data_IF_464576903702
#
_entry.id   IF_464576903702
#
_cell.length_a   1.000
_cell.length_b   1.000
_cell.length_c   1.000
_cell.angle_alpha   90.00
_cell.angle_beta   90.00
_cell.angle_gamma   90.00
#
_symmetry.space_group_name_H-M   'P 1'
#
loop_
_entity.id
_entity.type
_entity.pdbx_description
1 polymer ?
#
# COMPACT_ATOMS: atom_id res chain seq x y z
N UNK A 1 6.56 -8.56 -14.50
CA UNK A 1 6.63 -7.26 -15.09
C UNK A 1 5.24 -6.64 -14.47
N UNK A 2 4.90 -5.70 -13.75
CA UNK A 2 4.18 -4.81 -13.36
C UNK A 2 3.64 -3.42 -14.30
N UNK A 3 2.45 -3.85 -14.87
CA UNK A 3 2.03 -2.56 -15.65
C UNK A 3 1.37 -1.94 -14.59
N UNK A 4 2.16 -0.13 -14.73
CA UNK A 4 1.48 0.43 -14.18
C UNK A 4 -0.15 1.20 -14.79
N UNK A 5 -1.28 0.95 -14.58
CA UNK A 5 -1.88 1.41 -15.73
C UNK A 5 -1.76 2.96 -15.84
N UNK A 6 -1.77 3.11 -17.32
CA UNK A 6 -1.51 4.57 -17.30
C UNK A 6 -2.52 5.87 -17.40
N UNK A 7 -3.75 5.37 -16.54
CA UNK A 7 -4.43 6.08 -15.66
C UNK A 7 -4.62 7.08 -14.71
N UNK A 8 -3.31 6.30 -13.83
CA UNK A 8 -3.33 7.07 -12.99
C UNK A 8 -2.00 8.27 -12.91
N UNK A 9 -1.74 9.04 -15.01
CA UNK A 9 -1.58 10.34 -14.96
C UNK A 9 -2.15 10.80 -15.85
N UNK A 10 -3.58 10.47 -15.92
CA UNK A 10 -4.38 11.28 -16.45
C UNK A 10 -4.75 12.89 -16.28
N UNK A 11 -4.42 14.16 -16.95
CA UNK A 11 -4.73 15.59 -16.71
C UNK A 11 -5.24 16.36 -16.29
N UNK A 12 -6.61 15.48 -15.46
CA UNK A 12 -7.90 15.98 -15.63
C UNK A 12 -8.12 15.98 -14.17
N UNK A 13 -7.60 16.08 -13.04
CA UNK A 13 -8.31 16.00 -11.74
C UNK A 13 -8.07 17.85 -11.62
N UNK A 14 -9.49 18.10 -11.38
CA UNK A 14 -9.79 19.45 -10.77
C UNK A 14 -8.90 18.89 -9.21
N UNK A 15 -7.73 20.29 -8.91
CA UNK A 15 -7.46 20.69 -8.13
C UNK A 15 -8.80 20.52 -6.54
N UNK A 16 -8.56 19.89 -5.80
CA UNK A 16 -9.59 19.74 -4.50
C UNK A 16 -9.36 20.56 -3.25
N UNK A 17 -10.71 21.31 -3.16
CA UNK A 17 -10.33 22.36 -2.07
C UNK A 17 -9.61 22.18 -1.17
N UNK A 18 -9.07 23.40 -0.77
CA UNK A 18 -7.54 23.20 1.08
C UNK A 18 -6.38 21.96 0.28
N UNK A 19 -5.83 22.35 -1.35
CA UNK A 19 -4.68 21.87 -1.09
C UNK A 19 -4.08 23.41 -1.50
N UNK A 20 -3.61 23.47 -0.52
CA UNK A 20 -2.26 24.52 -0.20
C UNK A 20 -1.18 24.69 -0.54
N UNK A 21 -0.56 25.43 -1.07
CA UNK A 21 1.06 24.91 -1.32
C UNK A 21 2.26 24.81 -0.17
N UNK A 22 1.46 25.07 1.13
CA UNK A 22 2.46 24.42 2.42
C UNK A 22 2.06 23.27 2.22
N UNK A 23 1.33 22.93 2.36
CA UNK A 23 0.73 21.12 2.22
C UNK A 23 1.37 20.37 1.07
N UNK A 24 2.03 21.21 0.16
CA UNK A 24 3.03 20.09 -1.12
C UNK A 24 4.22 20.71 -0.35
N UNK A 25 4.57 21.38 0.03
CA UNK A 25 5.88 21.57 0.39
C UNK A 25 6.36 20.45 1.58
N UNK A 26 5.07 20.52 2.24
CA UNK A 26 5.57 19.71 3.60
C UNK A 26 5.56 17.64 3.21
N UNK A 27 4.46 17.76 1.79
CA UNK A 27 4.21 16.47 1.28
C UNK A 27 6.02 16.10 0.56
N UNK A 28 6.12 17.10 -0.15
CA UNK A 28 7.75 17.26 -0.79
C UNK A 28 8.53 16.64 0.10
N UNK A 29 8.81 17.47 1.18
CA UNK A 29 9.79 17.40 2.24
C UNK A 29 9.99 16.31 2.82
N UNK A 30 8.70 15.22 2.98
CA UNK A 30 8.01 13.89 3.28
C UNK A 30 8.57 12.72 2.39
N UNK A 31 8.36 13.27 1.74
CA UNK A 31 8.78 12.38 -0.10
C UNK A 31 10.37 11.60 -0.07
N UNK A 32 11.05 13.12 0.30
CA UNK A 32 12.55 13.03 0.28
C UNK A 32 13.03 13.04 1.49
N UNK A 33 12.70 12.87 2.81
CA UNK A 33 12.97 12.11 3.97
C UNK A 33 12.93 11.08 3.63
N UNK A 34 11.74 9.81 3.43
CA UNK A 34 11.25 8.64 2.87
C UNK A 34 12.40 7.91 1.49
N UNK A 35 12.42 8.67 1.30
CA UNK A 35 13.16 8.60 -0.14
C UNK A 35 14.88 8.16 0.31
N UNK A 36 15.49 9.40 -0.56
CA UNK A 36 16.63 9.80 -0.32
C UNK A 36 16.99 11.25 0.07
N UNK A 37 17.40 11.42 1.62
CA UNK A 37 17.50 12.38 2.09
C UNK A 37 18.89 13.58 1.71
N UNK A 38 19.82 12.75 0.63
CA UNK A 38 21.07 13.81 -0.01
C UNK A 38 19.94 14.98 -0.53
N UNK A 39 18.34 14.19 -1.28
CA UNK A 39 18.19 15.50 -2.06
C UNK A 39 17.88 16.89 -1.28
N UNK A 40 17.52 16.82 0.37
CA UNK A 40 17.37 17.70 0.92
C UNK A 40 18.23 19.07 0.46
N UNK A 41 19.48 19.13 -0.04
CA UNK A 41 20.55 19.85 -0.36
C UNK A 41 19.99 20.46 -1.73
N UNK A 42 19.48 20.01 -2.42
CA UNK A 42 19.56 20.15 -4.22
C UNK A 42 17.79 20.58 -4.00
N UNK A 43 18.49 22.45 -4.45
CA UNK A 43 17.33 23.48 -4.21
C UNK A 43 16.23 23.00 -5.71
N UNK A 44 17.21 22.14 -6.97
CA UNK A 44 16.17 22.10 -7.97
C UNK A 44 15.28 20.72 -7.83
N UNK A 45 15.80 19.55 -7.06
CA UNK A 45 14.77 18.72 -6.97
C UNK A 45 13.39 18.86 -6.40
N UNK A 46 13.49 19.84 -4.73
CA UNK A 46 11.68 20.41 -4.61
C UNK A 46 10.91 20.74 -5.92
N UNK A 47 11.60 21.81 -6.78
CA UNK A 47 11.10 22.09 -8.05
C UNK A 47 10.09 21.25 -8.97
N UNK A 48 10.84 19.87 -9.06
CA UNK A 48 10.75 18.92 -10.03
C UNK A 48 10.00 17.53 -9.50
N UNK A 49 9.96 17.52 -8.26
CA UNK A 49 9.03 16.89 -7.43
C UNK A 49 7.57 17.51 -6.94
N UNK A 50 7.57 18.68 -6.56
CA UNK A 50 6.37 19.62 -6.67
C UNK A 50 5.25 18.80 -7.70
N UNK A 51 5.31 18.67 -9.14
CA UNK A 51 4.31 18.10 -9.18
C UNK A 51 4.06 16.55 -9.46
N UNK A 52 4.56 16.16 -9.05
CA UNK A 52 4.20 14.24 -8.85
C UNK A 52 3.83 14.24 -7.40
N UNK A 53 4.76 14.84 -6.47
CA UNK A 53 3.90 14.82 -5.02
C UNK A 53 2.17 15.44 -5.16
N UNK A 54 1.80 16.47 -6.05
CA UNK A 54 0.95 17.48 -5.85
C UNK A 54 -0.24 16.26 -6.41
N UNK A 55 0.00 15.65 -7.48
CA UNK A 55 -0.62 14.53 -8.16
C UNK A 55 -0.72 13.62 -7.37
N UNK A 56 0.34 12.86 -6.44
CA UNK A 56 -0.04 11.79 -5.45
C UNK A 56 -0.81 12.66 -4.74
N UNK A 57 -0.57 13.00 -3.53
CA UNK A 57 -1.63 13.77 -3.05
C UNK A 57 -3.20 13.95 -2.88
N UNK A 58 -3.11 14.34 -4.38
CA UNK A 58 -4.67 14.30 -4.89
C UNK A 58 -5.44 13.31 -5.04
N UNK A 59 -4.32 12.33 -5.75
CA UNK A 59 -4.76 10.97 -5.95
C UNK A 59 -5.52 10.48 -4.31
N UNK A 60 -4.70 10.39 -3.34
CA UNK A 60 -4.80 10.14 -1.77
C UNK A 60 -6.34 10.51 -1.36
N UNK A 61 -6.54 11.73 -1.87
CA UNK A 61 -7.59 12.50 -1.07
C UNK A 61 -9.04 12.27 -1.52
N UNK A 62 -8.72 11.60 -3.10
CA UNK A 62 -9.87 11.65 -3.92
C UNK A 62 -10.00 9.34 -3.68
N UNK A 63 -9.07 9.13 -3.71
CA UNK A 63 -9.30 7.70 -2.87
C UNK A 63 -9.75 7.71 -1.69
N UNK A 64 -8.87 8.64 -0.97
CA UNK A 64 -10.14 8.64 0.77
C UNK A 64 -11.84 8.99 0.85
N UNK A 65 -11.82 10.18 0.02
CA UNK A 65 -13.07 10.79 0.04
C UNK A 65 -13.86 9.78 -1.01
N UNK A 66 -13.39 8.70 -1.77
CA UNK A 66 -14.31 7.66 -2.31
C UNK A 66 -14.72 6.45 -1.28
N UNK A 67 -13.84 6.33 -0.27
CA UNK A 67 -14.49 5.44 1.19
C UNK A 67 -15.66 5.14 0.92
N UNK A 68 -16.32 4.48 1.32
CA UNK A 68 -17.66 3.75 1.90
C UNK A 68 -17.63 4.36 3.47
N UNK A 69 -19.26 4.64 3.43
CA UNK A 69 -19.00 5.53 5.13
C UNK A 69 -19.24 4.68 5.92
N UNK A 70 -18.87 5.57 7.50
CA UNK A 70 -18.08 4.32 8.28
C UNK A 70 -19.39 3.59 9.05
N UNK A 71 -18.67 2.26 8.95
CA UNK A 71 -19.53 1.14 9.82
C UNK A 71 -20.00 1.38 10.81
N UNK A 72 -21.09 1.31 11.79
CA UNK A 72 -20.99 0.97 13.20
C UNK A 72 -20.58 -0.51 13.93
N UNK A 73 -19.93 -0.63 14.73
CA UNK A 73 -19.71 -1.79 14.88
C UNK A 73 -20.13 -2.32 16.80
N UNK A 74 -21.42 -2.46 16.61
CA UNK A 74 -22.16 -2.77 18.15
C UNK A 74 -22.77 -4.53 17.15
N UNK A 75 -23.40 -4.76 18.43
CA UNK A 75 -24.11 -6.17 18.25
C UNK A 75 -25.32 -6.11 17.46
N UNK A 76 -26.03 -4.91 17.43
CA UNK A 76 -27.03 -5.04 16.30
C UNK A 76 -26.60 -4.35 15.02
N UNK A 77 -25.66 -3.93 14.71
CA UNK A 77 -25.07 -4.04 13.30
C UNK A 77 -24.41 -5.19 13.01
N UNK A 78 -23.65 -6.13 13.93
CA UNK A 78 -23.14 -7.39 13.45
C UNK A 78 -24.53 -8.19 12.78
N UNK A 79 -25.42 -8.15 13.51
CA UNK A 79 -26.46 -8.78 13.08
C UNK A 79 -27.46 -8.30 11.51
N UNK A 80 -27.73 -7.12 11.45
CA UNK A 80 -27.99 -6.50 10.31
C UNK A 80 -26.84 -6.31 9.40
N UNK A 81 -25.90 -6.09 8.91
CA UNK A 81 -24.68 -5.75 8.37
C UNK A 81 -24.24 -6.98 7.50
N UNK A 82 -24.28 -6.97 6.15
CA UNK A 82 -23.48 -8.63 5.73
C UNK A 82 -22.18 -8.26 6.14
N UNK A 83 -21.78 -6.85 6.23
CA UNK A 83 -20.55 -6.92 5.63
C UNK A 83 -19.16 -7.14 6.91
N UNK A 84 -19.80 -6.66 7.98
CA UNK A 84 -19.38 -7.33 9.55
C UNK A 84 -19.53 -8.66 9.59
N UNK A 85 -20.75 -9.57 8.89
CA UNK A 85 -20.57 -11.01 9.04
C UNK A 85 -19.15 -11.17 8.05
N UNK A 86 -19.18 -10.75 7.34
CA UNK A 86 -18.04 -11.32 6.23
C UNK A 86 -16.79 -11.14 6.86
N UNK A 87 -16.74 -10.08 7.22
CA UNK A 87 -15.42 -9.42 7.91
C UNK A 87 -14.93 -10.38 9.50
N UNK A 88 -15.98 -10.87 9.86
CA UNK A 88 -15.98 -11.69 11.53
C UNK A 88 -16.23 -12.67 11.63
N UNK A 89 -15.82 -14.14 12.01
CA UNK A 89 -16.70 -15.17 12.32
C UNK A 89 -17.70 -14.99 13.51
N UNK A 90 -18.00 -14.38 13.94
CA UNK A 90 -18.71 -14.26 15.29
C UNK A 90 -18.73 -12.84 15.75
N UNK A 91 -20.15 -12.30 16.78
CA UNK A 91 -19.83 -11.39 17.16
C UNK A 91 -18.56 -11.01 18.41
N UNK A 92 -18.33 -12.35 19.21
CA UNK A 92 -17.55 -12.75 20.43
C UNK A 92 -16.21 -12.50 19.58
N UNK A 93 -15.72 -12.85 18.60
CA UNK A 93 -15.21 -12.59 17.09
C UNK A 93 -14.82 -11.06 17.10
N UNK A 94 -15.60 -10.22 16.69
CA UNK A 94 -15.59 -8.74 16.38
C UNK A 94 -14.98 -8.45 17.54
N UNK A 95 -15.66 -8.49 19.00
CA UNK A 95 -15.66 -8.11 19.97
C UNK A 95 -13.90 -7.61 20.49
N UNK A 96 -13.72 -9.19 20.15
CA UNK A 96 -12.16 -9.74 20.94
C UNK A 96 -11.12 -8.41 20.01
N UNK A 97 -11.62 -8.92 18.74
CA UNK A 97 -10.48 -7.94 17.38
C UNK A 97 -10.13 -6.84 17.59
N UNK A 98 -11.61 -5.94 17.61
CA UNK A 98 -11.85 -4.37 17.98
C UNK A 98 -11.77 -4.33 19.27
N UNK A 99 -12.33 -4.99 20.20
CA UNK A 99 -12.14 -4.15 21.66
C UNK A 99 -10.92 -4.25 22.44
N UNK A 100 -10.36 -5.23 22.28
CA UNK A 100 -9.08 -5.82 22.96
C UNK A 100 -8.05 -5.25 22.61
N UNK A 101 -8.08 -4.39 21.25
CA UNK A 101 -7.09 -3.91 19.98
C UNK A 101 -6.05 -2.98 21.20
N UNK A 102 -4.97 -3.47 21.19
CA UNK A 102 -4.33 -2.48 21.82
C UNK A 102 -4.22 -0.82 21.97
N UNK A 103 -4.18 -0.65 20.74
CA UNK A 103 -4.33 0.28 20.31
C UNK A 103 -5.40 1.18 20.80
N UNK A 104 -6.90 0.50 20.78
CA UNK A 104 -7.77 0.85 21.57
C UNK A 104 -7.63 1.70 22.68
N UNK A 105 -6.68 0.05 23.52
CA UNK A 105 -7.04 0.02 24.83
C UNK A 105 -5.60 1.41 25.50
N UNK A 106 -5.03 1.56 24.48
CA UNK A 106 -3.75 2.79 24.82
C UNK A 106 -4.40 4.36 24.83
N UNK A 107 -4.93 4.04 23.64
CA UNK A 107 -6.07 5.05 23.70
C UNK A 107 -7.01 5.79 24.89
N UNK A 108 -7.47 4.76 25.02
CA UNK A 108 -8.30 4.96 26.32
C UNK A 108 -7.84 5.54 27.80
N UNK A 109 -6.46 4.29 28.01
CA UNK A 109 -5.60 5.30 28.97
C UNK A 109 -5.28 6.66 28.90
N UNK A 110 -5.00 7.53 27.48
CA UNK A 110 -4.65 8.52 27.05
C UNK A 110 -5.64 9.53 27.32
N UNK A 111 -7.02 9.51 26.59
CA UNK A 111 -7.61 10.67 26.32
C UNK A 111 -8.86 10.46 27.89
N UNK A 112 -9.45 11.50 28.05
CA UNK A 112 -10.26 11.34 28.90
C UNK A 112 -11.77 11.70 27.76
N UNK A 113 -11.93 9.83 27.99
CA UNK A 113 -13.63 9.35 26.98
C UNK A 113 -14.60 9.38 28.31
N UNK A 114 -15.67 10.38 27.67
CA UNK A 114 -16.47 10.22 28.50
C UNK A 114 -17.52 8.73 28.14
N UNK A 115 -18.61 8.55 28.92
CA UNK A 115 -18.90 7.21 28.82
C UNK A 115 -19.92 6.98 27.63
N UNK A 116 -20.15 8.11 26.90
CA UNK A 116 -21.10 7.71 25.49
C UNK A 116 -20.32 8.37 24.71
N UNK A 117 -19.13 8.07 24.59
CA UNK A 117 -18.42 8.34 23.05
C UNK A 117 -17.71 7.35 22.43
N UNK A 118 -18.37 7.66 21.20
CA UNK A 118 -18.10 6.83 19.99
C UNK A 118 -16.14 6.71 19.56
N UNK A 119 -16.27 5.73 19.31
CA UNK A 119 -14.54 6.03 19.00
C UNK A 119 -14.71 5.18 17.80
N UNK A 120 -13.97 6.37 16.72
CA UNK A 120 -13.77 5.87 15.24
C UNK A 120 -12.30 5.25 15.03
N UNK A 121 -11.79 4.72 13.64
CA UNK A 121 -10.61 3.84 13.53
C UNK A 121 -11.23 3.46 11.97
N UNK A 122 -9.66 3.41 11.95
CA UNK A 122 -9.35 2.73 10.37
C UNK A 122 -9.34 0.74 10.66
N UNK A 123 -10.19 -0.43 10.50
CA UNK A 123 -10.10 -1.44 10.49
C UNK A 123 -9.58 -2.20 8.92
N UNK A 124 -8.05 -2.79 9.25
CA UNK A 124 -7.55 -3.39 8.26
C UNK A 124 -7.66 -4.20 8.65
N UNK A 125 -7.61 -5.22 7.54
CA UNK A 125 -7.81 -6.58 7.42
C UNK A 125 -7.00 -7.56 5.95
N UNK A 126 -6.13 -8.33 6.04
CA UNK A 126 -6.12 -8.99 5.13
C UNK A 126 -6.99 -10.43 4.49
N UNK A 127 -7.03 -10.27 3.53
CA UNK A 127 -8.13 -11.29 2.61
C UNK A 127 -7.86 -12.27 1.80
N UNK A 128 -7.90 -13.54 2.29
CA UNK A 128 -7.42 -14.99 1.43
C UNK A 128 -8.43 -15.34 0.79
N UNK A 129 -8.10 -15.59 -0.61
CA UNK A 129 -9.50 -16.47 -1.40
C UNK A 129 -8.34 -17.74 -1.29
N UNK A 130 -9.64 -18.72 -1.52
CA UNK A 130 -9.20 -20.11 -1.41
C UNK A 130 -10.16 -20.50 -2.44
N UNK A 131 -9.98 -21.57 -3.69
CA UNK A 131 -10.43 -21.77 -4.42
C UNK A 131 -11.01 -23.59 -4.04
N UNK A 132 -12.00 -24.33 -4.45
CA UNK A 132 -12.29 -25.33 -4.13
C UNK A 132 -13.06 -25.75 -5.20
N UNK A 133 -13.18 -27.29 -5.47
CA UNK A 133 -14.17 -27.89 -6.57
C UNK A 133 -15.45 -28.04 -5.24
N UNK A 134 -16.36 -27.89 -5.93
CA UNK A 134 -17.46 -28.17 -4.84
C UNK A 134 -18.69 -28.49 -5.93
N UNK A 135 -19.62 -29.14 -5.28
CA UNK A 135 -21.20 -29.39 -6.07
C UNK A 135 -21.90 -28.02 -5.82
N UNK A 136 -22.85 -27.94 -7.01
CA UNK A 136 -23.54 -26.47 -7.23
C UNK A 136 -24.95 -27.02 -7.36
N UNK A 137 -26.08 -27.18 -6.60
CA UNK A 137 -27.52 -27.55 -7.20
C UNK A 137 -28.26 -26.22 -7.87
N UNK A 138 -28.44 -26.21 -9.53
CA UNK A 138 -28.57 -25.91 -10.52
C UNK A 138 -30.26 -26.35 -11.13
N UNK A 139 -31.16 -25.60 -11.26
CA UNK A 139 -32.33 -25.89 -12.05
C UNK A 139 -32.56 -27.11 -11.61
N UNK A 140 -32.26 -27.65 -9.74
CA UNK A 140 -32.78 -29.23 -9.67
C UNK A 140 -31.52 -30.75 -10.40
N UNK A 141 -30.62 -30.07 -10.76
CA UNK A 141 -28.92 -30.77 -11.46
C UNK A 141 -28.14 -30.39 -10.24
N UNK A 142 -27.61 -31.63 -10.09
CA UNK A 142 -26.38 -31.79 -9.37
C UNK A 142 -25.18 -31.53 -10.40
N UNK A 143 -24.87 -30.11 -10.62
CA UNK A 143 -23.48 -30.08 -10.73
C UNK A 143 -22.49 -30.22 -10.11
N UNK A 144 -21.81 -31.13 -10.30
CA UNK A 144 -19.77 -31.31 -9.69
C UNK A 144 -19.03 -30.81 -10.44
N UNK A 145 -17.72 -31.05 -9.28
CA UNK A 145 -16.40 -29.57 -9.87
C UNK A 145 -16.67 -28.55 -10.04
N UNK A 146 -17.59 -27.78 -9.39
CA UNK A 146 -18.16 -26.09 -9.92
C UNK A 146 -16.61 -25.55 -9.07
N UNK A 147 -16.36 -24.61 -9.21
CA UNK A 147 -15.09 -23.73 -8.78
C UNK A 147 -15.57 -23.09 -7.68
N UNK A 148 -15.99 -23.14 -6.61
CA UNK A 148 -16.49 -22.22 -5.74
C UNK A 148 -15.04 -21.57 -4.71
N UNK A 149 -15.10 -19.87 -4.75
CA UNK A 149 -14.14 -19.39 -4.46
C UNK A 149 -14.92 -18.60 -2.65
N UNK A 150 -13.56 -19.38 -1.55
CA UNK A 150 -14.25 -18.94 -0.95
C UNK A 150 -13.37 -18.00 -0.59
N UNK A 151 -13.49 -16.58 0.66
CA UNK A 151 -12.99 -15.28 0.94
C UNK A 151 -12.96 -15.30 2.59
N UNK A 152 -11.94 -15.24 2.65
CA UNK A 152 -11.37 -15.36 4.35
C UNK A 152 -11.10 -13.94 5.05
N UNK A 153 -11.07 -13.26 5.49
CA UNK A 153 -10.46 -12.39 6.66
C UNK A 153 -9.44 -13.00 7.83
N UNK A 154 -8.56 -12.02 7.47
CA UNK A 154 -7.57 -12.57 8.67
C UNK A 154 -6.73 -11.23 9.12
N UNK A 155 -6.05 -11.36 10.18
CA UNK A 155 -5.20 -9.81 10.45
C UNK A 155 -5.45 -9.06 10.80
N UNK A 156 -7.13 -8.79 11.77
CA UNK A 156 -7.85 -7.53 11.88
C UNK A 156 -6.74 -6.77 12.96
N UNK A 157 -6.76 -5.54 12.52
CA UNK A 157 -5.93 -4.44 13.19
C UNK A 157 -7.29 -3.43 13.15
N UNK A 158 -7.46 -2.32 14.54
CA UNK A 158 -7.78 -1.44 14.83
C UNK A 158 -6.61 -0.36 14.78
N UNK A 159 -6.80 1.06 13.77
CA UNK A 159 -5.38 1.89 13.72
C UNK A 159 -6.36 3.30 14.28
N UNK A 160 -5.28 3.99 14.42
CA UNK A 160 -5.92 5.45 14.41
C UNK A 160 -6.91 5.68 15.42
N UNK A 161 -7.48 4.68 16.34
CA UNK A 161 -8.37 5.42 17.42
C UNK A 161 -8.43 7.00 17.54
N UNK A 162 -9.74 7.35 17.10
CA UNK A 162 -10.40 8.96 17.88
C UNK A 162 -11.47 9.19 18.41
N UNK A 163 -11.74 9.91 18.85
CA UNK A 163 -13.31 10.75 19.06
C UNK A 163 -13.69 11.32 18.04
N UNK A 164 -12.88 11.80 16.94
CA UNK A 164 -13.23 12.63 15.97
C UNK A 164 -13.10 12.05 14.31
N UNK A 165 -14.37 11.40 14.23
CA UNK A 165 -14.13 11.20 12.76
C UNK A 165 -13.27 11.97 11.58
N UNK A 166 -13.08 13.06 11.99
CA UNK A 166 -12.35 13.81 11.05
C UNK A 166 -10.53 13.40 10.95
N UNK A 167 -10.53 13.30 12.42
CA UNK A 167 -8.73 13.14 12.74
C UNK A 167 -8.64 11.74 12.12
N UNK A 168 -9.53 10.70 11.93
CA UNK A 168 -9.27 9.69 11.56
C UNK A 168 -9.12 9.31 10.04
N UNK A 169 -10.10 10.54 9.03
CA UNK A 169 -9.61 10.26 8.00
C UNK A 169 -8.46 11.33 7.99
N UNK A 170 -8.00 11.71 8.41
CA UNK A 170 -6.56 12.86 8.10
C UNK A 170 -5.36 11.68 8.15
N UNK A 171 -5.85 11.11 9.59
CA UNK A 171 -5.08 9.67 9.94
C UNK A 171 -4.68 8.77 8.82
N UNK A 172 -5.49 8.20 7.77
CA UNK A 172 -6.01 7.46 6.78
C UNK A 172 -5.24 8.10 5.43
N UNK A 173 -5.53 9.06 5.24
CA UNK A 173 -4.77 9.87 3.87
C UNK A 173 -3.49 9.92 4.73
N UNK A 174 -2.60 10.54 5.50
CA UNK A 174 -1.11 10.38 5.80
C UNK A 174 -0.81 9.38 5.57
N UNK A 175 -1.60 8.00 6.25
CA UNK A 175 -1.03 6.43 6.29
C UNK A 175 -1.00 6.09 4.91
N UNK A 176 -1.63 6.39 3.87
CA UNK A 176 -2.02 6.08 2.63
C UNK A 176 -0.84 6.78 1.75
N UNK A 177 -0.24 7.75 1.90
CA UNK A 177 0.61 8.64 1.39
C UNK A 177 1.60 8.05 1.75
N UNK A 178 2.27 8.01 3.11
CA UNK A 178 3.25 6.96 3.43
C UNK A 178 3.69 5.62 2.71
N UNK A 179 2.35 5.00 2.63
CA UNK A 179 2.21 3.63 2.01
C UNK A 179 2.59 3.92 0.45
N UNK A 180 2.41 4.82 -0.55
CA UNK A 180 3.01 5.44 -1.41
C UNK A 180 4.28 5.36 -1.72
N UNK A 181 4.86 6.33 -0.51
CA UNK A 181 6.45 6.75 -0.78
C UNK A 181 7.12 5.73 -0.38
N UNK A 182 6.65 4.44 0.56
CA UNK A 182 7.07 3.11 0.69
C UNK A 182 7.39 2.07 -0.59
N UNK A 183 6.23 2.24 -1.46
CA UNK A 183 6.06 1.65 -3.04
C UNK A 183 7.24 2.37 -3.95
N UNK A 184 7.49 3.40 -3.95
CA UNK A 184 8.07 4.78 -4.47
C UNK A 184 9.64 4.39 -4.14
N UNK A 185 9.50 4.02 -2.84
CA UNK A 185 11.39 3.93 -2.01
C UNK A 185 11.61 2.02 -2.74
N UNK A 186 10.71 1.15 -2.77
CA UNK A 186 10.92 -0.37 -3.38
C UNK A 186 11.18 -0.02 -4.80
N UNK A 187 10.84 0.65 -5.59
CA UNK A 187 11.06 0.94 -6.99
C UNK A 187 12.04 1.23 -7.08
N UNK A 188 12.36 2.53 -6.39
CA UNK A 188 13.45 3.67 -6.39
C UNK A 188 15.34 2.25 -6.58
N UNK A 189 14.81 1.29 -5.16
CA UNK A 189 16.14 0.42 -4.73
C UNK A 189 15.80 -0.38 -6.00
N UNK A 190 14.99 -1.14 -6.88
CA UNK A 190 14.57 -2.01 -7.77
C UNK A 190 15.28 -1.70 -8.98
N UNK A 191 15.05 -0.09 -9.48
CA UNK A 191 15.69 0.36 -10.43
C UNK A 191 17.03 0.34 -10.44
N UNK A 192 17.79 0.90 -9.21
CA UNK A 192 19.32 1.40 -8.79
C UNK A 192 19.87 -0.28 -8.70
N UNK A 193 19.74 -1.19 -8.36
CA UNK A 193 19.62 -2.56 -8.74
C UNK A 193 19.86 -2.85 -9.95
N UNK A 194 19.00 -2.79 -11.16
CA UNK A 194 19.15 -3.30 -12.28
C UNK A 194 20.10 -2.19 -12.69
N UNK A 195 20.45 -1.19 -12.60
CA UNK A 195 21.13 -0.21 -13.45
C UNK A 195 22.56 -0.89 -12.74
N UNK A 196 23.38 -1.01 -11.59
CA UNK A 196 24.06 -1.75 -11.30
C UNK A 196 25.03 -2.92 -12.13
N UNK A 197 23.40 -3.81 -12.43
CA UNK A 197 24.11 -4.95 -13.27
C UNK A 197 24.01 -4.87 -14.82
N UNK A 198 23.34 -3.95 -14.85
CA UNK A 198 23.34 -3.14 -16.62
C UNK A 198 24.95 -3.38 -16.82
N UNK A 199 25.25 -2.03 -15.88
CA UNK A 199 26.90 -1.65 -15.91
C UNK A 199 28.04 -2.50 -16.02
N UNK A 200 27.37 -3.63 -15.06
CA UNK A 200 28.85 -4.02 -14.56
C UNK A 200 28.29 -5.70 -16.43
N UNK A 201 27.57 -5.96 -16.82
CA UNK A 201 27.00 -6.22 -17.91
C UNK A 201 27.99 -5.71 -19.05
N UNK A 202 27.74 -4.38 -19.09
CA UNK A 202 28.34 -3.62 -20.14
C UNK A 202 29.98 -3.34 -19.85
N UNK A 203 30.28 -3.59 -18.93
CA UNK A 203 31.75 -3.81 -18.43
C UNK A 203 32.38 -4.86 -19.14
N UNK A 204 31.36 -6.32 -18.61
CA UNK A 204 32.01 -7.28 -18.87
C UNK A 204 31.76 -7.82 -20.46
N UNK A 205 31.08 -7.09 -21.11
CA UNK A 205 30.71 -6.98 -22.64
C UNK A 205 32.03 -6.50 -23.68
N UNK A 206 32.10 -5.03 -22.92
CA UNK A 206 33.11 -4.03 -23.39
C UNK A 206 35.11 -4.71 -23.42
N UNK A 207 34.73 -6.01 -22.02
CA UNK A 207 36.39 -6.16 -21.87
C UNK A 207 36.20 -7.41 -22.90
N UNK A 208 35.25 -8.10 -23.28
CA UNK A 208 35.38 -9.31 -24.11
C UNK A 208 35.75 -8.84 -25.79
N UNK A 209 34.74 -7.56 -26.27
CA UNK A 209 34.89 -7.18 -27.40
C UNK A 209 36.19 -7.21 -27.22
N UNK A 210 37.24 -6.05 -26.16
CA UNK A 210 38.78 -5.97 -25.99
C UNK A 210 39.25 -6.65 -26.10
N UNK A 211 39.35 -8.25 -26.04
CA UNK A 211 40.33 -9.06 -26.21
C UNK A 211 39.56 -9.89 -26.87
N UNK A 212 38.66 -9.67 -28.02
CA UNK A 212 38.23 -10.18 -29.14
C UNK A 212 39.14 -9.75 -30.03
N UNK A 213 39.34 -7.75 -30.02
CA UNK A 213 39.94 -7.52 -31.00
C UNK A 213 41.76 -7.00 -31.07
N UNK A 214 42.09 -7.70 -30.04
CA UNK A 214 43.11 -7.87 -29.80
C UNK A 214 44.28 -9.40 -30.39
N UNK A 215 43.45 -10.08 -31.05
CA UNK A 215 43.70 -11.31 -31.37
C UNK A 215 44.22 -12.27 -30.62
N UNK A 216 44.25 -12.00 -28.88
CA UNK A 216 44.25 -13.02 -27.88
C UNK A 216 43.56 -13.98 -27.62
N UNK A 217 43.73 -15.06 -28.53
CA UNK A 217 42.63 -16.03 -28.27
C UNK A 217 42.48 -17.33 -27.32
N UNK A 218 43.30 -16.53 -26.46
CA UNK A 218 43.70 -16.95 -24.81
C UNK A 218 42.11 -17.53 -24.06
N UNK A 219 41.24 -17.68 -24.74
CA UNK A 219 39.68 -17.30 -24.45
C UNK A 219 39.20 -18.27 -23.16
N UNK A 220 40.08 -19.73 -23.09
CA UNK A 220 40.02 -20.94 -21.99
C UNK A 220 39.75 -20.40 -21.09
N UNK A 221 40.71 -19.46 -20.84
CA UNK A 221 40.88 -19.52 -18.81
C UNK A 221 40.00 -18.24 -18.16
N UNK A 222 39.11 -17.28 -18.91
CA UNK A 222 38.24 -16.18 -18.88
C UNK A 222 36.98 -17.13 -18.71
N UNK A 223 36.58 -18.07 -19.13
CA UNK A 223 35.12 -18.72 -19.41
C UNK A 223 34.85 -19.51 -18.09
N UNK A 224 35.75 -19.89 -17.35
CA UNK A 224 35.02 -20.89 -15.82
C UNK A 224 34.70 -19.88 -15.11
N UNK A 225 33.53 -19.91 -14.55
CA UNK A 225 33.06 -19.80 -13.80
C UNK A 225 33.63 -20.41 -12.18
N UNK A 226 33.82 -19.53 -11.31
CA UNK A 226 34.15 -20.14 -9.96
C UNK A 226 33.17 -20.47 -9.74
N UNK A 227 32.55 -21.37 -9.89
CA UNK A 227 31.57 -22.37 -8.62
C UNK A 227 32.46 -22.31 -7.27
N UNK A 228 31.71 -21.38 -6.36
CA UNK A 228 31.72 -21.48 -4.69
C UNK A 228 30.40 -21.47 -4.38
#
# INVERSE_FOLDING_TARGET
>A
MFHFPSSLFSPSATRPPGLDNELIEVATERVIMGTDKRLNGLGSYRKQLQEPVEKAVVHVINLIDALPEAVEISRRSFSSDPRLRAFFASFNHMQEKVGAAKTVEDYLKQAPVGEHSRIYGLLSMQWMEKSRLGTVLQDDRIQREVQQVSVNFLNHNFLGPSISFAEVVLYVKKRAFDFLIEIALEWIIAARTRYAELEQEQLFLRRKLKAMKSGNWGLEEVLRPEMY
#
